data_IF_105634898530
#
_entry.id   IF_105634898530
#
_cell.length_a   1.000
_cell.length_b   1.000
_cell.length_c   1.000
_cell.angle_alpha   90.00
_cell.angle_beta   90.00
_cell.angle_gamma   90.00
#
_symmetry.space_group_name_H-M   'P 1'
#
loop_
_entity.id
_entity.type
_entity.pdbx_description
1 polymer ?
2 non-polymer ?
3 non-polymer ?
4 non-polymer ?
5 water ?
#
# COMPACT_ATOMS: atom_id res chain seq x y z
N UNK A 22 13.71 16.58 12.40
CA UNK A 22 13.48 15.12 12.16
C UNK A 22 12.58 14.48 13.21
N UNK A 23 12.01 13.32 12.86
CA UNK A 23 11.11 12.60 13.75
C UNK A 23 11.88 12.02 14.91
N UNK A 24 11.24 12.03 16.08
CA UNK A 24 11.78 11.40 17.28
C UNK A 24 12.05 9.91 17.03
N UNK A 25 11.08 9.22 16.43
CA UNK A 25 11.17 7.79 16.20
C UNK A 25 11.46 7.51 14.72
N UNK A 26 12.29 6.48 14.44
CA UNK A 26 12.66 6.19 13.05
C UNK A 26 11.49 5.75 12.18
N UNK A 27 11.58 6.09 10.90
CA UNK A 27 10.54 5.77 9.93
C UNK A 27 10.85 4.41 9.32
N UNK A 28 9.82 3.56 9.25
CA UNK A 28 9.94 2.25 8.64
C UNK A 28 8.95 2.17 7.49
N UNK A 29 9.49 2.19 6.27
CA UNK A 29 8.71 1.98 5.05
C UNK A 29 8.41 0.48 4.93
N UNK A 30 7.16 0.12 4.68
CA UNK A 30 6.75 -1.29 4.66
C UNK A 30 5.96 -1.62 3.41
N UNK A 31 6.37 -2.68 2.72
CA UNK A 31 5.64 -3.19 1.57
C UNK A 31 5.79 -4.71 1.49
N UNK A 32 4.86 -5.34 0.79
CA UNK A 32 4.99 -6.74 0.40
C UNK A 32 5.84 -6.85 -0.85
N UNK A 33 6.31 -8.07 -1.13
CA UNK A 33 7.23 -8.39 -2.24
C UNK A 33 8.68 -8.21 -1.79
N UNK A 34 9.15 -9.19 -1.00
CA UNK A 34 10.51 -9.19 -0.46
C UNK A 34 11.57 -9.07 -1.55
N UNK A 35 11.33 -9.71 -2.71
CA UNK A 35 12.31 -9.74 -3.80
C UNK A 35 12.28 -8.58 -4.78
N UNK A 36 11.41 -7.59 -4.54
CA UNK A 36 11.21 -6.46 -5.47
C UNK A 36 12.52 -5.77 -5.85
N UNK A 37 13.32 -5.42 -4.86
CA UNK A 37 14.54 -4.64 -5.12
C UNK A 37 15.53 -5.41 -6.01
N UNK A 38 15.71 -6.70 -5.73
CA UNK A 38 16.61 -7.54 -6.51
C UNK A 38 16.08 -7.76 -7.93
N UNK A 39 14.83 -8.18 -8.05
CA UNK A 39 14.23 -8.53 -9.34
C UNK A 39 14.03 -7.31 -10.24
N UNK A 40 13.58 -6.19 -9.66
CA UNK A 40 13.28 -4.98 -10.43
C UNK A 40 14.52 -4.12 -10.63
N UNK A 41 15.35 -3.99 -9.58
CA UNK A 41 16.61 -3.24 -9.67
C UNK A 41 16.57 -1.87 -9.02
N UNK A 42 15.43 -1.51 -8.43
CA UNK A 42 15.30 -0.26 -7.67
C UNK A 42 14.19 -0.42 -6.63
N UNK A 43 14.09 0.52 -5.66
CA UNK A 43 13.17 0.30 -4.54
C UNK A 43 11.68 0.38 -4.91
N UNK A 44 10.86 -0.26 -4.06
CA UNK A 44 9.41 -0.20 -4.15
C UNK A 44 8.92 1.23 -3.92
N UNK A 45 9.41 1.86 -2.86
CA UNK A 45 9.12 3.27 -2.59
C UNK A 45 10.12 4.11 -3.35
N UNK A 46 9.90 4.27 -4.65
CA UNK A 46 10.90 4.83 -5.56
C UNK A 46 11.31 6.25 -5.19
N UNK A 47 12.57 6.42 -4.80
CA UNK A 47 13.14 7.72 -4.47
C UNK A 47 12.70 8.32 -3.14
N UNK A 48 11.92 7.57 -2.36
CA UNK A 48 11.27 8.14 -1.18
C UNK A 48 12.16 8.10 0.06
N UNK A 49 12.85 6.97 0.28
CA UNK A 49 13.78 6.86 1.42
C UNK A 49 14.90 7.88 1.30
N UNK A 50 15.45 8.03 0.09
CA UNK A 50 16.45 9.07 -0.20
C UNK A 50 15.96 10.46 0.21
N UNK A 51 14.76 10.81 -0.24
CA UNK A 51 14.20 12.13 0.05
C UNK A 51 14.06 12.36 1.55
N UNK A 52 13.57 11.35 2.26
CA UNK A 52 13.39 11.44 3.70
C UNK A 52 14.70 11.63 4.45
N UNK A 53 15.75 10.93 4.03
CA UNK A 53 17.06 11.05 4.67
C UNK A 53 17.69 12.43 4.47
N UNK A 54 17.40 13.06 3.33
CA UNK A 54 17.88 14.43 3.06
C UNK A 54 17.28 15.45 4.04
N UNK A 55 16.06 15.18 4.51
CA UNK A 55 15.41 16.00 5.52
C UNK A 55 15.80 15.58 6.96
N UNK A 56 16.79 14.69 7.08
CA UNK A 56 17.37 14.35 8.38
C UNK A 56 16.67 13.25 9.16
N UNK A 57 15.69 12.59 8.54
CA UNK A 57 14.99 11.48 9.18
C UNK A 57 15.82 10.21 9.08
N UNK A 58 15.72 9.36 10.10
CA UNK A 58 16.29 8.02 10.06
C UNK A 58 15.24 7.10 9.44
N UNK A 59 15.62 6.44 8.34
CA UNK A 59 14.67 5.66 7.53
C UNK A 59 15.15 4.24 7.29
N UNK A 60 14.23 3.28 7.42
CA UNK A 60 14.49 1.87 7.12
C UNK A 60 13.33 1.28 6.32
N UNK A 61 13.61 0.22 5.57
CA UNK A 61 12.59 -0.40 4.71
C UNK A 61 12.44 -1.88 5.03
N UNK A 62 11.20 -2.28 5.35
CA UNK A 62 10.87 -3.67 5.58
C UNK A 62 10.14 -4.21 4.34
N UNK A 63 10.79 -5.14 3.64
CA UNK A 63 10.22 -5.78 2.47
C UNK A 63 9.70 -7.18 2.84
N UNK A 64 8.38 -7.32 2.93
CA UNK A 64 7.76 -8.53 3.48
C UNK A 64 7.35 -9.57 2.43
N UNK A 65 7.21 -10.82 2.87
CA UNK A 65 6.84 -11.93 2.00
C UNK A 65 5.41 -11.80 1.47
N UNK A 66 5.27 -11.70 0.14
CA UNK A 66 3.96 -11.46 -0.48
C UNK A 66 3.08 -12.70 -0.57
N UNK A 67 3.70 -13.88 -0.65
CA UNK A 67 2.97 -15.10 -0.96
C UNK A 67 2.60 -15.88 0.29
N UNK A 68 1.98 -15.21 1.25
CA UNK A 68 1.49 -15.84 2.48
C UNK A 68 0.45 -14.92 3.15
N UNK A 69 0.02 -15.26 4.36
CA UNK A 69 -1.02 -14.49 5.06
C UNK A 69 -0.51 -13.16 5.63
N UNK A 70 -1.47 -12.30 6.01
CA UNK A 70 -1.17 -11.01 6.62
C UNK A 70 -0.54 -11.18 7.99
N UNK A 71 -0.99 -12.18 8.72
CA UNK A 71 -0.51 -12.47 10.06
C UNK A 71 0.96 -12.95 10.02
N UNK A 72 1.32 -13.69 8.97
CA UNK A 72 2.71 -14.11 8.76
C UNK A 72 3.60 -12.91 8.43
N UNK A 73 3.10 -11.98 7.62
CA UNK A 73 3.80 -10.71 7.36
C UNK A 73 3.94 -9.86 8.62
N UNK A 74 2.92 -9.91 9.48
CA UNK A 74 2.95 -9.20 10.76
C UNK A 74 4.03 -9.71 11.69
N UNK A 75 4.16 -11.04 11.76
CA UNK A 75 5.22 -11.68 12.54
C UNK A 75 6.59 -11.36 11.95
N UNK A 76 6.69 -11.36 10.63
CA UNK A 76 7.92 -11.02 9.94
C UNK A 76 8.36 -9.58 10.27
N UNK A 77 7.39 -8.67 10.28
CA UNK A 77 7.65 -7.26 10.56
C UNK A 77 8.02 -7.01 12.02
N UNK A 78 7.43 -7.78 12.93
CA UNK A 78 7.76 -7.68 14.36
C UNK A 78 9.22 -8.07 14.62
N UNK A 79 9.67 -9.11 13.94
CA UNK A 79 11.06 -9.56 14.03
C UNK A 79 12.01 -8.52 13.45
N UNK A 80 11.61 -7.92 12.33
CA UNK A 80 12.35 -6.79 11.73
C UNK A 80 12.44 -5.63 12.73
N UNK A 81 11.30 -5.29 13.32
CA UNK A 81 11.21 -4.17 14.24
C UNK A 81 12.02 -4.43 15.51
N UNK A 82 11.92 -5.64 16.07
CA UNK A 82 12.72 -6.00 17.26
C UNK A 82 14.22 -5.83 17.02
N UNK A 83 14.68 -6.31 15.87
CA UNK A 83 16.09 -6.20 15.49
C UNK A 83 16.47 -4.73 15.22
N UNK A 84 15.57 -3.97 14.63
CA UNK A 84 15.77 -2.54 14.38
C UNK A 84 15.86 -1.71 15.65
N UNK A 85 14.97 -1.98 16.60
CA UNK A 85 14.94 -1.25 17.87
C UNK A 85 16.21 -1.50 18.68
N UNK A 86 16.66 -2.75 18.68
CA UNK A 86 17.93 -3.12 19.29
C UNK A 86 19.11 -2.34 18.69
N UNK A 87 19.05 -2.12 17.37
CA UNK A 87 20.15 -1.50 16.63
C UNK A 87 20.12 0.03 16.69
N UNK A 88 18.95 0.60 16.96
CA UNK A 88 18.79 2.05 17.02
C UNK A 88 18.77 2.60 18.45
N UNK A 89 18.44 1.72 19.41
CA UNK A 89 18.05 2.14 20.76
C UNK A 89 16.85 3.08 20.76
N UNK A 90 16.07 3.04 19.68
CA UNK A 90 14.81 3.77 19.63
C UNK A 90 13.80 2.97 20.43
N UNK A 91 12.77 3.66 20.91
CA UNK A 91 11.74 3.05 21.72
C UNK A 91 10.59 2.58 20.83
N UNK A 92 10.31 3.33 19.77
CA UNK A 92 9.20 3.05 18.88
C UNK A 92 9.57 3.28 17.42
N UNK A 93 8.69 2.88 16.51
CA UNK A 93 8.84 3.14 15.08
C UNK A 93 7.60 3.81 14.47
N UNK A 94 7.83 4.68 13.51
CA UNK A 94 6.74 5.26 12.71
C UNK A 94 6.61 4.44 11.44
N UNK A 95 5.55 3.63 11.34
CA UNK A 95 5.31 2.84 10.12
C UNK A 95 4.67 3.68 9.03
N UNK A 96 5.21 3.65 7.83
CA UNK A 96 4.49 4.05 6.63
C UNK A 96 4.42 2.90 5.64
N UNK A 97 3.22 2.43 5.37
CA UNK A 97 2.96 1.26 4.58
C UNK A 97 2.11 1.49 3.35
N UNK A 98 2.25 0.58 2.39
CA UNK A 98 1.51 0.63 1.15
C UNK A 98 1.00 -0.74 0.76
N UNK A 99 -0.22 -0.80 0.23
CA UNK A 99 -0.81 -2.07 -0.20
C UNK A 99 -0.95 -3.07 1.00
N UNK A 100 -0.24 -4.16 0.88
CA UNK A 100 -0.09 -5.17 1.93
C UNK A 100 0.45 -4.63 3.24
N UNK A 101 1.42 -3.74 3.16
CA UNK A 101 2.18 -3.22 4.31
C UNK A 101 1.39 -2.78 5.53
N UNK A 102 0.32 -1.99 5.32
CA UNK A 102 -0.47 -1.46 6.44
C UNK A 102 -1.11 -2.54 7.33
N UNK A 103 -1.52 -3.66 6.74
CA UNK A 103 -2.11 -4.75 7.51
C UNK A 103 -1.04 -5.34 8.45
N UNK A 104 0.15 -5.55 7.92
CA UNK A 104 1.26 -6.06 8.73
C UNK A 104 1.62 -5.07 9.85
N UNK A 105 1.59 -3.78 9.53
CA UNK A 105 1.82 -2.72 10.50
C UNK A 105 0.75 -2.72 11.59
N UNK A 106 -0.48 -3.00 11.17
CA UNK A 106 -1.61 -3.05 12.10
C UNK A 106 -1.49 -4.25 13.04
N UNK A 107 -0.92 -5.35 12.56
CA UNK A 107 -0.69 -6.51 13.41
C UNK A 107 0.29 -6.17 14.52
N UNK A 108 1.39 -5.53 14.16
CA UNK A 108 2.44 -5.18 15.12
C UNK A 108 1.91 -4.19 16.16
N UNK A 109 1.21 -3.15 15.68
CA UNK A 109 0.64 -2.12 16.55
C UNK A 109 -0.39 -2.70 17.54
N UNK A 110 -1.23 -3.60 17.04
CA UNK A 110 -2.25 -4.24 17.86
C UNK A 110 -1.63 -5.08 18.97
N UNK A 111 -0.63 -5.88 18.62
CA UNK A 111 -0.01 -6.81 19.57
C UNK A 111 1.13 -6.19 20.38
N UNK A 112 1.84 -5.23 19.82
CA UNK A 112 2.98 -4.60 20.49
C UNK A 112 2.89 -3.07 20.44
N UNK A 113 1.82 -2.50 21.02
CA UNK A 113 1.58 -1.04 20.97
C UNK A 113 2.68 -0.15 21.53
N UNK A 114 3.40 -0.63 22.53
CA UNK A 114 4.48 0.16 23.15
C UNK A 114 5.68 0.42 22.24
N UNK A 115 5.81 -0.36 21.16
CA UNK A 115 6.93 -0.22 20.21
C UNK A 115 6.55 0.51 18.93
N UNK A 116 5.29 0.97 18.84
CA UNK A 116 4.80 1.60 17.61
C UNK A 116 4.29 3.00 17.90
N UNK A 117 4.97 4.00 17.32
CA UNK A 117 4.55 5.38 17.50
C UNK A 117 3.36 5.69 16.59
N UNK A 118 3.43 5.25 15.33
CA UNK A 118 2.37 5.53 14.36
C UNK A 118 2.27 4.50 13.26
N UNK A 119 1.05 4.33 12.75
CA UNK A 119 0.80 3.58 11.53
C UNK A 119 0.21 4.53 10.51
N UNK A 120 0.92 4.75 9.40
CA UNK A 120 0.37 5.51 8.27
C UNK A 120 0.10 4.56 7.10
N UNK A 121 -1.14 4.53 6.65
CA UNK A 121 -1.58 3.66 5.58
C UNK A 121 -1.68 4.46 4.30
N UNK A 122 -1.01 3.99 3.25
CA UNK A 122 -1.04 4.63 1.96
C UNK A 122 -1.59 3.61 0.95
N UNK A 123 -2.81 3.84 0.50
CA UNK A 123 -3.48 2.93 -0.44
C UNK A 123 -3.44 1.49 0.09
N UNK A 124 -3.75 1.34 1.38
CA UNK A 124 -3.73 0.04 2.03
C UNK A 124 -4.99 -0.73 1.70
N UNK A 125 -4.88 -2.06 1.68
CA UNK A 125 -6.02 -2.93 1.40
C UNK A 125 -6.76 -3.22 2.72
N UNK A 126 -7.20 -2.16 3.39
CA UNK A 126 -7.69 -2.30 4.76
C UNK A 126 -9.05 -2.95 4.88
N UNK A 127 -9.80 -3.05 3.78
CA UNK A 127 -11.05 -3.81 3.73
C UNK A 127 -11.16 -4.72 2.50
N UNK A 128 -10.02 -5.10 1.91
CA UNK A 128 -9.99 -6.04 0.80
C UNK A 128 -9.95 -5.37 -0.56
N UNK A 129 -9.54 -6.14 -1.56
CA UNK A 129 -9.45 -5.68 -2.95
C UNK A 129 -10.46 -6.42 -3.82
N UNK A 130 -11.32 -5.65 -4.50
CA UNK A 130 -12.32 -6.22 -5.40
C UNK A 130 -11.67 -6.98 -6.57
N UNK A 131 -10.48 -6.55 -6.97
CA UNK A 131 -9.70 -7.26 -7.99
C UNK A 131 -9.21 -8.61 -7.47
N UNK A 132 -8.75 -8.63 -6.21
CA UNK A 132 -8.40 -9.89 -5.56
C UNK A 132 -9.62 -10.83 -5.55
N UNK A 133 -10.79 -10.29 -5.24
CA UNK A 133 -12.04 -11.07 -5.26
C UNK A 133 -12.32 -11.65 -6.66
N UNK A 134 -12.19 -10.83 -7.69
CA UNK A 134 -12.37 -11.26 -9.05
C UNK A 134 -11.34 -12.28 -9.55
N UNK A 135 -10.11 -12.17 -9.15
CA UNK A 135 -9.12 -13.18 -9.46
C UNK A 135 -9.38 -14.53 -8.90
N UNK A 136 -9.88 -14.59 -7.69
CA UNK A 136 -10.28 -15.84 -7.13
C UNK A 136 -11.42 -16.48 -7.89
N UNK A 137 -12.36 -15.68 -8.33
CA UNK A 137 -13.41 -16.14 -9.16
C UNK A 137 -12.90 -16.65 -10.48
N UNK A 138 -11.97 -15.95 -11.07
CA UNK A 138 -11.34 -16.37 -12.28
C UNK A 138 -10.60 -17.69 -12.07
N UNK A 139 -9.84 -17.84 -11.00
CA UNK A 139 -9.08 -19.04 -10.80
C UNK A 139 -9.95 -20.24 -10.54
N UNK A 140 -11.04 -20.02 -9.83
CA UNK A 140 -12.03 -21.02 -9.58
C UNK A 140 -13.06 -21.24 -10.66
N UNK A 141 -12.94 -20.49 -11.75
CA UNK A 141 -13.80 -20.60 -12.92
C UNK A 141 -15.24 -20.39 -12.59
N UNK A 142 -15.47 -19.44 -11.71
CA UNK A 142 -16.80 -19.18 -11.14
C UNK A 142 -17.65 -18.33 -12.09
N UNK A 143 -17.93 -18.87 -13.27
CA UNK A 143 -18.81 -18.24 -14.25
C UNK A 143 -18.39 -16.81 -14.61
N UNK A 144 -17.09 -16.60 -14.80
CA UNK A 144 -16.57 -15.32 -15.26
C UNK A 144 -16.44 -15.38 -16.77
N UNK A 145 -17.16 -14.52 -17.50
CA UNK A 145 -17.07 -14.48 -18.97
C UNK A 145 -15.63 -14.43 -19.48
N UNK A 146 -15.35 -15.15 -20.56
CA UNK A 146 -13.99 -15.30 -21.08
C UNK A 146 -13.36 -13.98 -21.54
N UNK A 147 -14.17 -13.06 -22.06
CA UNK A 147 -13.67 -11.75 -22.48
C UNK A 147 -13.16 -10.95 -21.26
N UNK A 148 -13.81 -11.12 -20.11
CA UNK A 148 -13.38 -10.47 -18.88
C UNK A 148 -12.09 -11.12 -18.37
N UNK A 149 -12.01 -12.44 -18.45
CA UNK A 149 -10.80 -13.18 -18.03
C UNK A 149 -9.56 -12.65 -18.75
N UNK A 150 -9.65 -12.43 -20.06
CA UNK A 150 -8.49 -12.00 -20.86
C UNK A 150 -8.03 -10.58 -20.51
N UNK A 151 -8.97 -9.66 -20.32
CA UNK A 151 -8.62 -8.26 -19.98
C UNK A 151 -7.90 -8.13 -18.64
N UNK A 152 -8.30 -8.94 -17.65
CA UNK A 152 -7.71 -8.89 -16.32
C UNK A 152 -6.30 -9.49 -16.31
N UNK A 153 -6.15 -10.67 -16.92
CA UNK A 153 -4.85 -11.34 -16.98
C UNK A 153 -3.83 -10.56 -17.80
N UNK A 154 -4.26 -9.99 -18.92
CA UNK A 154 -3.40 -9.14 -19.75
C UNK A 154 -2.99 -7.85 -19.03
N UNK A 155 -3.91 -7.28 -18.27
CA UNK A 155 -3.61 -6.09 -17.47
C UNK A 155 -2.58 -6.41 -16.39
N UNK A 156 -2.73 -7.56 -15.74
CA UNK A 156 -1.77 -8.00 -14.72
C UNK A 156 -0.41 -8.35 -15.31
N UNK A 157 -0.42 -9.02 -16.46
CA UNK A 157 0.81 -9.37 -17.17
C UNK A 157 1.58 -8.15 -17.64
N UNK A 158 0.86 -7.13 -18.10
CA UNK A 158 1.48 -5.87 -18.51
C UNK A 158 2.14 -5.15 -17.33
N UNK A 159 1.47 -5.15 -16.18
CA UNK A 159 2.00 -4.55 -14.95
C UNK A 159 3.27 -5.24 -14.48
N UNK A 160 3.24 -6.58 -14.43
CA UNK A 160 4.37 -7.37 -13.91
C UNK A 160 5.57 -7.33 -14.86
N UNK A 161 5.28 -7.39 -16.17
CA UNK A 161 6.33 -7.35 -17.20
C UNK A 161 7.11 -6.04 -17.18
N UNK A 162 6.42 -4.94 -16.94
CA UNK A 162 7.05 -3.62 -16.89
C UNK A 162 8.08 -3.55 -15.76
N UNK A 163 7.79 -4.21 -14.65
CA UNK A 163 8.72 -4.25 -13.50
C UNK A 163 9.83 -5.27 -13.70
N UNK A 164 9.46 -6.52 -13.98
CA UNK A 164 10.42 -7.63 -14.09
C UNK A 164 11.23 -7.59 -15.38
N UNK A 165 10.64 -7.02 -16.43
CA UNK A 165 11.30 -6.94 -17.75
C UNK A 165 11.09 -8.17 -18.62
N UNK A 166 10.32 -9.14 -18.13
CA UNK A 166 10.06 -10.36 -18.89
C UNK A 166 8.86 -10.16 -19.80
N UNK A 167 8.92 -10.75 -20.99
CA UNK A 167 8.00 -10.43 -22.08
C UNK A 167 6.76 -11.33 -22.14
N UNK A 168 6.49 -12.09 -21.08
CA UNK A 168 5.32 -12.96 -21.02
C UNK A 168 4.03 -12.19 -20.87
N UNK A 171 1.14 -15.39 -14.01
CA UNK A 171 0.00 -15.16 -13.13
C UNK A 171 0.04 -16.15 -12.03
N UNK A 172 1.25 -16.36 -11.59
CA UNK A 172 1.50 -16.89 -10.32
C UNK A 172 1.19 -15.78 -9.34
N UNK A 173 0.55 -14.71 -9.78
CA UNK A 173 0.27 -13.60 -8.88
C UNK A 173 -0.91 -13.84 -8.00
N UNK A 174 -1.69 -14.85 -8.30
CA UNK A 174 -2.73 -15.24 -7.40
C UNK A 174 -2.17 -15.42 -5.96
N UNK A 175 -0.91 -15.84 -5.85
CA UNK A 175 -0.24 -16.05 -4.58
C UNK A 175 -0.25 -14.82 -3.68
N UNK A 176 -0.17 -13.63 -4.27
CA UNK A 176 -0.16 -12.38 -3.50
C UNK A 176 -1.56 -11.88 -3.19
N UNK A 177 -2.49 -12.09 -4.12
CA UNK A 177 -3.88 -11.59 -3.97
C UNK A 177 -4.75 -12.44 -3.04
N UNK A 178 -4.38 -13.70 -2.84
CA UNK A 178 -5.11 -14.63 -1.98
C UNK A 178 -5.40 -14.04 -0.58
N UNK A 179 -4.39 -13.41 0.02
CA UNK A 179 -4.52 -12.83 1.37
C UNK A 179 -5.20 -11.44 1.41
N UNK A 180 -5.56 -10.92 0.23
CA UNK A 180 -6.09 -9.56 0.11
C UNK A 180 -7.53 -9.51 -0.39
N UNK A 181 -8.20 -10.65 -0.41
CA UNK A 181 -9.62 -10.69 -0.75
C UNK A 181 -10.44 -10.03 0.35
N UNK A 182 -11.64 -9.59 0.00
CA UNK A 182 -12.57 -9.00 0.97
C UNK A 182 -12.86 -9.97 2.11
N UNK A 183 -12.98 -11.25 1.79
CA UNK A 183 -13.20 -12.28 2.81
C UNK A 183 -12.01 -12.43 3.75
N UNK A 184 -10.78 -12.45 3.22
CA UNK A 184 -9.60 -12.67 4.05
C UNK A 184 -9.26 -11.47 4.91
N UNK A 185 -9.45 -10.27 4.36
CA UNK A 185 -9.21 -9.03 5.09
C UNK A 185 -10.31 -8.76 6.12
N UNK A 186 -11.54 -9.17 5.83
CA UNK A 186 -12.62 -9.08 6.81
C UNK A 186 -12.27 -9.93 8.03
N UNK A 187 -11.74 -11.12 7.78
CA UNK A 187 -11.24 -12.00 8.85
C UNK A 187 -10.06 -11.35 9.58
N UNK A 188 -9.14 -10.71 8.84
CA UNK A 188 -8.02 -9.99 9.46
C UNK A 188 -8.53 -8.84 10.34
N UNK A 189 -9.45 -8.05 9.80
CA UNK A 189 -10.07 -6.94 10.54
C UNK A 189 -10.81 -7.40 11.80
N UNK A 190 -11.37 -8.61 11.76
CA UNK A 190 -12.03 -9.19 12.93
C UNK A 190 -11.06 -9.42 14.10
N UNK A 191 -9.84 -9.83 13.78
CA UNK A 191 -8.80 -10.04 14.79
C UNK A 191 -8.14 -8.72 15.20
N UNK A 192 -8.03 -7.79 14.25
CA UNK A 192 -7.30 -6.54 14.48
C UNK A 192 -8.11 -5.32 14.04
N UNK A 193 -9.22 -5.04 14.75
CA UNK A 193 -10.15 -3.97 14.38
C UNK A 193 -9.68 -2.53 14.65
N UNK A 194 -8.51 -2.32 15.35
CA UNK A 194 -8.04 -1.01 15.81
C UNK A 194 -7.98 0.04 14.71
N UNK A 195 -8.62 1.14 14.95
CA UNK A 195 -8.56 2.31 14.08
C UNK A 195 -9.33 2.20 12.75
N UNK A 196 -10.12 1.13 12.58
CA UNK A 196 -10.97 1.00 11.40
C UNK A 196 -12.18 1.93 11.53
N UNK A 197 -12.63 2.53 10.41
CA UNK A 197 -13.74 3.47 10.47
C UNK A 197 -15.05 2.79 10.86
N UNK A 198 -15.83 3.44 11.74
CA UNK A 198 -17.12 2.89 12.18
C UNK A 198 -18.14 2.81 11.03
N UNK A 199 -18.11 3.80 10.14
CA UNK A 199 -18.95 3.78 8.94
C UNK A 199 -18.07 3.68 7.69
N UNK A 200 -18.50 2.88 6.70
CA UNK A 200 -17.71 2.67 5.46
C UNK A 200 -17.35 3.96 4.73
N UNK A 201 -16.08 4.06 4.33
CA UNK A 201 -15.56 5.28 3.71
C UNK A 201 -15.35 6.42 4.69
N UNK A 202 -15.44 6.13 5.99
CA UNK A 202 -15.34 7.16 7.02
C UNK A 202 -13.94 7.22 7.61
N UNK A 203 -13.85 7.70 8.84
CA UNK A 203 -12.57 7.86 9.53
C UNK A 203 -12.56 7.07 10.83
N UNK A 204 -11.43 6.46 11.14
CA UNK A 204 -11.24 5.76 12.41
C UNK A 204 -10.71 6.71 13.47
N UNK A 205 -10.52 6.18 14.68
CA UNK A 205 -9.89 6.96 15.74
C UNK A 205 -8.44 7.24 15.42
N UNK A 206 -7.99 8.47 15.64
CA UNK A 206 -6.60 8.85 15.38
C UNK A 206 -5.62 8.15 16.33
N UNK A 207 -6.01 7.98 17.59
CA UNK A 207 -5.17 7.34 18.60
C UNK A 207 -5.91 6.15 19.24
N UNK A 208 -5.35 4.96 19.07
CA UNK A 208 -5.89 3.75 19.69
C UNK A 208 -4.79 3.06 20.49
N UNK A 209 -4.99 2.97 21.80
CA UNK A 209 -4.03 2.33 22.68
C UNK A 209 -2.64 2.99 22.63
N UNK A 210 -2.64 4.32 22.49
CA UNK A 210 -1.39 5.09 22.46
C UNK A 210 -0.78 5.28 21.08
N UNK A 211 -1.20 4.46 20.11
CA UNK A 211 -0.63 4.46 18.76
C UNK A 211 -1.43 5.38 17.84
N UNK A 212 -0.73 6.22 17.06
CA UNK A 212 -1.39 7.12 16.11
C UNK A 212 -1.62 6.40 14.79
N UNK A 213 -2.79 6.60 14.19
CA UNK A 213 -3.14 6.02 12.90
C UNK A 213 -3.53 7.10 11.90
N UNK A 214 -2.93 7.05 10.71
CA UNK A 214 -3.25 7.99 9.63
C UNK A 214 -3.42 7.26 8.31
N UNK A 215 -4.27 7.79 7.43
CA UNK A 215 -4.41 7.20 6.11
C UNK A 215 -4.28 8.21 4.96
N UNK A 216 -3.73 7.72 3.85
CA UNK A 216 -3.75 8.41 2.58
C UNK A 216 -4.39 7.47 1.58
N UNK A 217 -4.72 8.00 0.41
CA UNK A 217 -5.38 7.23 -0.62
C UNK A 217 -5.36 7.97 -1.93
N UNK A 218 -5.96 7.36 -2.95
CA UNK A 218 -6.13 8.00 -4.24
C UNK A 218 -7.17 7.24 -5.04
N UNK A 219 -7.55 7.81 -6.17
CA UNK A 219 -8.30 7.09 -7.18
C UNK A 219 -8.05 7.66 -8.56
N UNK A 220 -8.12 6.79 -9.56
CA UNK A 220 -7.89 7.20 -10.94
C UNK A 220 -8.97 8.20 -11.34
N UNK A 221 -8.53 9.31 -11.94
CA UNK A 221 -9.40 10.43 -12.28
C UNK A 221 -9.03 11.01 -13.64
N UNK A 222 -10.01 11.63 -14.31
CA UNK A 222 -9.78 12.28 -15.59
C UNK A 222 -9.64 11.30 -16.76
N UNK A 223 -9.66 11.83 -17.97
CA UNK A 223 -9.40 11.04 -19.17
C UNK A 223 -7.91 10.78 -19.28
N UNK A 224 -7.55 9.65 -19.90
CA UNK A 224 -6.14 9.21 -19.96
C UNK A 224 -5.21 10.17 -20.70
N UNK A 225 -5.75 10.90 -21.68
CA UNK A 225 -4.95 11.81 -22.50
C UNK A 225 -4.17 12.85 -21.67
N UNK A 226 -4.78 13.35 -20.60
CA UNK A 226 -4.18 14.42 -19.79
C UNK A 226 -3.31 13.96 -18.62
N UNK A 227 -2.84 12.73 -18.64
CA UNK A 227 -2.03 12.12 -17.56
C UNK A 227 -0.56 12.52 -17.42
N UNK A 228 -0.03 13.28 -18.37
CA UNK A 228 1.41 13.63 -18.42
C UNK A 228 2.28 12.42 -18.36
N UNK A 229 3.04 12.34 -17.29
CA UNK A 229 4.10 11.40 -17.12
C UNK A 229 3.65 9.99 -17.29
N UNK A 230 2.40 9.73 -16.96
CA UNK A 230 1.89 8.35 -17.05
C UNK A 230 1.66 7.87 -18.47
N UNK A 231 1.70 8.78 -19.45
CA UNK A 231 1.58 8.40 -20.85
C UNK A 231 2.74 7.52 -21.32
N UNK A 232 3.88 7.61 -20.63
CA UNK A 232 5.06 6.77 -20.91
C UNK A 232 5.18 5.58 -19.95
N UNK A 233 4.18 5.38 -19.10
CA UNK A 233 4.16 4.28 -18.13
C UNK A 233 3.13 3.23 -18.58
N UNK A 234 3.60 2.09 -19.13
CA UNK A 234 2.66 1.08 -19.64
C UNK A 234 1.73 0.48 -18.57
N UNK A 235 2.10 0.57 -17.30
CA UNK A 235 1.29 0.03 -16.21
C UNK A 235 0.01 0.84 -15.99
N UNK A 236 0.05 2.12 -16.36
CA UNK A 236 -1.08 3.01 -16.09
C UNK A 236 -2.34 2.68 -16.89
N UNK A 237 -2.18 2.35 -18.17
CA UNK A 237 -3.31 1.90 -18.97
C UNK A 237 -3.89 0.61 -18.41
N UNK A 238 -3.00 -0.27 -17.94
CA UNK A 238 -3.41 -1.53 -17.31
C UNK A 238 -4.24 -1.29 -16.05
N UNK A 239 -3.84 -0.33 -15.23
CA UNK A 239 -4.58 0.01 -14.01
C UNK A 239 -5.98 0.55 -14.33
N UNK A 240 -6.10 1.26 -15.46
CA UNK A 240 -7.40 1.78 -15.91
C UNK A 240 -8.35 0.69 -16.41
N UNK A 241 -7.79 -0.38 -16.98
CA UNK A 241 -8.61 -1.54 -17.38
C UNK A 241 -9.16 -2.19 -16.11
N UNK A 242 -8.28 -2.45 -15.14
CA UNK A 242 -8.68 -3.10 -13.88
C UNK A 242 -9.68 -2.24 -13.11
N UNK A 243 -9.50 -0.91 -13.17
CA UNK A 243 -10.40 0.06 -12.57
C UNK A 243 -11.88 -0.15 -12.94
N UNK A 244 -12.14 -0.54 -14.18
CA UNK A 244 -13.52 -0.68 -14.68
C UNK A 244 -14.29 -1.88 -14.11
N UNK A 245 -13.58 -2.83 -13.50
CA UNK A 245 -14.22 -4.05 -12.98
C UNK A 245 -14.66 -3.96 -11.51
N UNK A 246 -14.39 -2.82 -10.88
CA UNK A 246 -14.81 -2.57 -9.50
C UNK A 246 -16.28 -2.19 -9.42
N UNK A 247 -16.95 -2.58 -8.35
CA UNK A 247 -18.27 -2.06 -8.02
C UNK A 247 -18.14 -0.64 -7.44
N UNK A 248 -17.10 -0.41 -6.62
CA UNK A 248 -16.77 0.92 -6.16
C UNK A 248 -16.10 1.71 -7.29
N UNK A 249 -16.76 2.76 -7.75
CA UNK A 249 -16.27 3.53 -8.89
C UNK A 249 -14.96 4.26 -8.62
N UNK A 250 -14.81 4.79 -7.41
CA UNK A 250 -13.57 5.44 -7.01
C UNK A 250 -12.62 4.37 -6.51
N UNK A 251 -11.61 4.07 -7.33
CA UNK A 251 -10.61 3.07 -7.02
C UNK A 251 -9.33 3.37 -7.78
N UNK A 252 -8.21 2.86 -7.27
CA UNK A 252 -6.89 3.14 -7.82
C UNK A 252 -6.43 2.05 -8.80
N UNK A 253 -7.35 1.16 -9.17
CA UNK A 253 -7.05 0.06 -10.09
C UNK A 253 -6.86 -1.28 -9.39
N UNK A 254 -6.39 -1.26 -8.14
CA UNK A 254 -6.30 -2.48 -7.32
C UNK A 254 -7.10 -2.40 -6.01
N UNK A 255 -7.35 -1.20 -5.50
CA UNK A 255 -8.07 -1.02 -4.24
C UNK A 255 -9.12 0.08 -4.35
N UNK A 256 -10.31 -0.20 -3.82
CA UNK A 256 -11.37 0.82 -3.75
C UNK A 256 -11.03 1.87 -2.72
N UNK A 257 -11.47 3.11 -2.97
CA UNK A 257 -11.18 4.25 -2.11
C UNK A 257 -11.55 4.00 -0.64
N UNK A 258 -12.78 3.55 -0.43
CA UNK A 258 -13.30 3.31 0.93
C UNK A 258 -12.51 2.25 1.68
N UNK A 259 -11.94 1.29 0.95
CA UNK A 259 -11.20 0.19 1.56
C UNK A 259 -9.85 0.65 2.14
N UNK A 260 -9.38 1.82 1.71
CA UNK A 260 -8.09 2.35 2.15
C UNK A 260 -8.14 2.98 3.54
N UNK A 261 -9.35 3.33 4.00
CA UNK A 261 -9.49 4.12 5.24
C UNK A 261 -9.04 3.40 6.50
N UNK A 262 -8.23 4.11 7.29
CA UNK A 262 -7.76 3.64 8.59
C UNK A 262 -7.33 4.85 9.40
N UNK A 263 -7.89 5.02 10.59
CA UNK A 263 -7.53 6.14 11.45
C UNK A 263 -7.90 7.48 10.82
N UNK A 264 -7.15 8.52 11.17
CA UNK A 264 -7.44 9.88 10.71
C UNK A 264 -7.01 10.08 9.25
N UNK A 265 -7.94 10.56 8.43
CA UNK A 265 -7.66 10.86 7.03
C UNK A 265 -6.80 12.11 6.92
N UNK A 266 -5.76 12.03 6.08
CA UNK A 266 -4.98 13.20 5.69
C UNK A 266 -5.55 13.72 4.37
N UNK A 267 -5.42 12.91 3.33
CA UNK A 267 -5.92 13.26 2.00
C UNK A 267 -5.96 11.99 1.17
N UNK A 268 -7.07 11.77 0.45
CA UNK A 268 -7.20 10.58 -0.40
C UNK A 268 -7.78 10.83 -1.80
N UNK A 269 -7.84 12.09 -2.23
CA UNK A 269 -8.43 12.40 -3.54
C UNK A 269 -7.39 12.65 -4.64
N UNK A 270 -6.13 12.28 -4.38
CA UNK A 270 -5.08 12.35 -5.40
C UNK A 270 -5.51 11.61 -6.66
N UNK A 271 -5.24 12.19 -7.83
CA UNK A 271 -5.57 11.58 -9.11
C UNK A 271 -4.46 10.64 -9.54
N UNK A 272 -4.34 9.52 -8.82
CA UNK A 272 -3.21 8.60 -8.97
C UNK A 272 -3.66 7.14 -8.87
N UNK A 273 -3.04 6.27 -9.68
CA UNK A 273 -3.28 4.84 -9.56
C UNK A 273 -2.48 4.27 -8.38
N UNK A 274 -2.71 2.98 -8.11
CA UNK A 274 -2.13 2.31 -6.94
C UNK A 274 -0.63 2.50 -6.82
N UNK A 275 0.09 2.35 -7.93
CA UNK A 275 1.56 2.38 -7.89
C UNK A 275 2.13 3.78 -8.10
N UNK A 276 1.36 4.68 -8.73
CA UNK A 276 1.69 6.11 -8.75
C UNK A 276 1.99 6.61 -7.33
N UNK A 277 1.24 6.12 -6.36
CA UNK A 277 1.38 6.56 -4.97
C UNK A 277 2.65 6.08 -4.27
N UNK A 278 3.39 5.16 -4.90
CA UNK A 278 4.77 4.84 -4.46
C UNK A 278 5.77 5.29 -5.53
N UNK A 279 5.36 6.28 -6.33
CA UNK A 279 6.20 6.92 -7.35
C UNK A 279 6.67 5.96 -8.47
N UNK A 280 5.75 5.10 -8.93
CA UNK A 280 6.08 4.10 -9.95
C UNK A 280 5.28 4.33 -11.25
N UNK A 281 5.81 3.92 -12.41
CA UNK A 281 7.10 3.22 -12.52
C UNK A 281 8.26 4.20 -12.67
N UNK A 282 9.21 4.12 -11.75
CA UNK A 282 10.45 4.89 -11.83
C UNK A 282 10.22 6.39 -12.04
N UNK A 283 9.30 6.96 -11.28
CA UNK A 283 9.04 8.40 -11.32
C UNK A 283 7.92 8.84 -12.26
N UNK A 284 7.44 7.92 -13.10
CA UNK A 284 6.38 8.25 -14.05
C UNK A 284 5.02 8.21 -13.34
N UNK A 285 4.44 9.39 -13.13
CA UNK A 285 3.18 9.52 -12.38
C UNK A 285 2.17 10.40 -13.12
N UNK A 286 1.00 10.60 -12.52
CA UNK A 286 -0.04 11.42 -13.11
C UNK A 286 0.12 12.91 -12.85
N UNK A 287 -0.17 13.70 -13.88
CA UNK A 287 -0.44 15.14 -13.75
C UNK A 287 0.67 15.96 -13.08
N UNK A 288 1.93 15.59 -13.32
CA UNK A 288 3.09 16.28 -12.72
C UNK A 288 3.02 16.44 -11.20
N UNK A 289 2.34 15.52 -10.53
CA UNK A 289 2.20 15.55 -9.08
C UNK A 289 3.53 15.13 -8.45
N UNK A 290 3.90 15.80 -7.37
CA UNK A 290 5.14 15.50 -6.65
C UNK A 290 4.83 14.48 -5.58
N UNK A 291 4.93 13.21 -5.93
CA UNK A 291 4.53 12.11 -5.04
C UNK A 291 5.43 12.03 -3.82
N UNK A 292 6.73 12.26 -4.02
CA UNK A 292 7.71 12.19 -2.94
C UNK A 292 7.39 13.22 -1.85
N UNK A 293 6.95 14.42 -2.27
CA UNK A 293 6.60 15.49 -1.35
C UNK A 293 5.46 15.12 -0.40
N UNK A 294 4.59 14.20 -0.82
CA UNK A 294 3.54 13.69 0.06
C UNK A 294 4.17 13.03 1.28
N UNK A 295 5.25 12.28 1.04
CA UNK A 295 5.93 11.53 2.10
C UNK A 295 6.76 12.44 3.00
N UNK A 296 7.47 13.42 2.43
CA UNK A 296 8.32 14.31 3.23
C UNK A 296 7.49 15.31 4.04
N UNK A 297 6.35 15.73 3.51
CA UNK A 297 5.45 16.63 4.25
C UNK A 297 4.77 15.89 5.40
N UNK A 298 4.42 14.63 5.18
CA UNK A 298 3.83 13.81 6.24
C UNK A 298 4.87 13.51 7.32
N UNK A 299 6.11 13.26 6.92
CA UNK A 299 7.20 13.05 7.88
C UNK A 299 7.35 14.26 8.81
N UNK A 300 7.24 15.46 8.25
CA UNK A 300 7.31 16.70 9.03
C UNK A 300 6.08 16.85 9.93
N UNK A 301 4.94 16.35 9.45
CA UNK A 301 3.71 16.36 10.25
C UNK A 301 3.84 15.42 11.44
N UNK A 302 4.41 14.24 11.24
CA UNK A 302 4.67 13.31 12.32
C UNK A 302 5.60 13.95 13.36
N UNK A 303 6.64 14.62 12.88
CA UNK A 303 7.55 15.37 13.74
C UNK A 303 6.83 16.43 14.58
N UNK A 304 5.85 17.11 13.97
CA UNK A 304 5.08 18.14 14.67
C UNK A 304 4.13 17.56 15.74
N UNK A 305 3.85 16.26 15.65
CA UNK A 305 3.05 15.55 16.65
C UNK A 305 3.91 14.87 17.73
N UNK A 306 5.18 15.27 17.83
CA UNK A 306 6.13 14.70 18.81
C UNK A 306 6.35 13.19 18.59
N UNK A 307 6.32 12.77 17.33
CA UNK A 307 6.65 11.40 16.95
C UNK A 307 7.93 11.38 16.13
X LIG B 1 2.86 5.55 -13.01
X LIG C 1 1.27 -3.79 -4.41
X LIG C 1 1.85 -3.93 -5.81
X LIG C 1 -2.97 -4.70 -4.10
X LIG C 1 -4.38 -5.24 -3.91
X LIG C 1 -0.01 -4.41 -4.35
X LIG C 1 -2.07 -5.40 -3.25
X LIG C 1 0.25 -5.89 -2.33
X LIG C 1 -0.63 -4.80 -2.90
X LIG D 1 9.08 -12.52 -6.16
X LIG D 1 8.56 -11.57 -7.09
X LIG D 1 8.62 -13.94 -6.51
X LIG D 1 9.50 -14.51 -7.47
X LIG D 1 9.04 -15.77 -7.96
X LIG D 1 10.24 -16.58 -8.44
X LIG D 1 14.24 -16.11 -10.93
X LIG D 1 12.96 -15.49 -10.73
X LIG D 1 12.31 -16.10 -9.49
X LIG D 1 10.90 -15.86 -9.50
#
# INVERSE_FOLDING_TARGET
MGSSHHHHHHSSGLVPRGSHMSTKYPIVLVHGLAGFNEIVGFPYFYGIADALRQDGHQVFTASLSAFNSNEVRGKQLWQFVQTLLQETQAKKVNFIGHSQGPLACRYVAANYPDSVASVTSINGVNHGSEIADLYRRIMRKDSIPEYIVEKVLNAFGTIISTFSGHRGDPQDAIAALESLTTEQVTEFNNKYPQALPKTPGGEGDEIVNGVHYYCFGSYIQGLIAGEKGNLLDPTHAAMRVLNTFFTEKQNDGLVGRSSMRLGKLIKDDYAQDHIDMVNQVAGLVGYNEDIVAIYTQHAKYLASKQL
CA CA
DEP C1 C2 C3 C4 O1 O2 O3 P
PGE C1 O1 C2 O2 C3 C4 O4 C6 C5 O3
#
